data_IF_662545122057
#
_entry.id   IF_662545122057
#
_cell.length_a   1.000
_cell.length_b   1.000
_cell.length_c   1.000
_cell.angle_alpha   90.00
_cell.angle_beta   90.00
_cell.angle_gamma   90.00
#
_symmetry.space_group_name_H-M   'P 1'
#
loop_
_entity.id
_entity.type
_entity.pdbx_description
1 polymer ?
#
# COMPACT_ATOMS: atom_id res chain seq x y z
N UNK A 1 -58.04 25.61 -16.16
CA UNK A 1 -56.32 26.49 -16.34
C UNK A 1 -55.74 25.41 -15.22
N UNK A 2 -55.22 23.94 -15.51
CA UNK A 2 -54.78 22.97 -14.30
C UNK A 2 -53.69 22.22 -15.26
N UNK A 3 -52.94 21.23 -14.45
CA UNK A 3 -51.61 20.53 -14.76
C UNK A 3 -50.53 20.72 -15.44
N UNK A 4 -49.91 22.04 -14.90
CA UNK A 4 -48.52 22.51 -15.52
C UNK A 4 -47.89 22.80 -14.41
N UNK A 5 -47.98 22.54 -13.12
CA UNK A 5 -47.42 22.89 -11.89
C UNK A 5 -47.04 21.59 -11.39
N UNK A 6 -47.45 19.92 -11.59
CA UNK A 6 -46.95 19.22 -10.86
C UNK A 6 -46.19 18.52 -11.15
N UNK A 7 -45.49 18.51 -12.29
CA UNK A 7 -44.54 18.14 -12.79
C UNK A 7 -43.18 18.97 -12.35
N UNK A 8 -42.78 19.70 -11.94
CA UNK A 8 -41.52 20.35 -11.37
C UNK A 8 -41.23 19.76 -9.89
N UNK A 9 -41.78 18.70 -8.92
CA UNK A 9 -41.50 18.47 -8.12
C UNK A 9 -41.20 16.56 -8.03
N UNK A 10 -40.37 16.06 -9.51
CA UNK A 10 -39.72 14.92 -9.79
C UNK A 10 -38.76 14.78 -10.30
N UNK A 11 -37.38 16.08 -10.03
CA UNK A 11 -36.41 15.79 -10.61
C UNK A 11 -34.96 16.24 -9.47
N UNK A 12 -36.03 15.97 -8.20
CA UNK A 12 -34.64 15.74 -7.03
C UNK A 12 -34.09 14.25 -6.39
N UNK A 13 -34.10 13.67 -6.97
CA UNK A 13 -34.19 11.75 -6.10
C UNK A 13 -32.91 11.32 -6.58
N UNK A 14 -32.17 11.84 -7.34
CA UNK A 14 -30.47 11.02 -7.84
C UNK A 14 -29.36 11.85 -7.60
N UNK A 15 -29.35 11.96 -6.43
CA UNK A 15 -27.82 12.25 -6.03
C UNK A 15 -27.91 11.63 -4.71
N UNK A 16 -27.58 9.98 -4.50
CA UNK A 16 -27.42 9.60 -3.49
C UNK A 16 -26.37 8.68 -3.71
N UNK A 17 -25.67 8.74 -4.89
CA UNK A 17 -25.11 7.46 -5.39
C UNK A 17 -23.56 7.76 -4.86
N UNK A 18 -23.22 6.85 -3.60
CA UNK A 18 -21.57 6.73 -3.51
C UNK A 18 -20.86 7.31 -2.92
N UNK A 19 -21.35 7.77 -1.78
CA UNK A 19 -20.22 8.56 -0.18
C UNK A 19 -19.29 7.80 0.37
N UNK A 20 -19.01 6.41 -0.06
CA UNK A 20 -18.72 5.34 0.94
C UNK A 20 -17.55 4.48 0.49
N UNK A 21 -17.38 4.40 -1.04
CA UNK A 21 -16.46 4.18 -1.51
C UNK A 21 -15.44 5.11 -1.52
N UNK A 22 -15.47 6.60 -1.54
CA UNK A 22 -13.96 7.36 -1.49
C UNK A 22 -13.70 7.61 -0.15
N UNK A 23 -14.75 7.27 1.08
CA UNK A 23 -14.15 7.78 2.57
C UNK A 23 -12.33 7.01 3.00
N UNK A 24 -12.23 6.13 2.38
CA UNK A 24 -11.01 5.65 2.69
C UNK A 24 -9.26 5.61 1.42
N UNK A 25 -10.05 6.29 0.86
CA UNK A 25 -9.10 6.76 -0.14
C UNK A 25 -7.97 6.94 -0.39
N UNK A 26 -8.61 8.45 0.40
CA UNK A 26 -7.70 9.91 0.67
C UNK A 26 -6.57 8.74 2.19
N UNK A 27 -7.37 7.84 3.11
CA UNK A 27 -6.72 7.10 3.98
C UNK A 27 -5.42 6.28 3.56
N UNK A 28 -5.53 5.72 2.18
CA UNK A 28 -4.89 4.76 1.89
C UNK A 28 -3.63 5.63 1.21
N UNK A 29 -4.18 6.57 0.37
CA UNK A 29 -3.08 7.71 0.02
C UNK A 29 -1.82 7.95 1.09
N UNK A 30 -2.58 8.70 1.84
CA UNK A 30 -1.89 9.44 3.13
C UNK A 30 -0.51 8.21 4.08
N UNK A 31 -1.50 7.17 4.51
CA UNK A 31 -0.41 6.04 4.98
C UNK A 31 0.60 5.43 4.05
N UNK A 32 -0.03 4.71 2.70
CA UNK A 32 1.11 4.48 1.93
C UNK A 32 2.18 5.61 1.77
N UNK A 33 1.53 6.87 1.48
CA UNK A 33 3.33 7.80 1.35
C UNK A 33 3.95 7.92 2.55
N UNK A 34 3.05 7.93 3.79
CA UNK A 34 4.01 7.87 5.14
C UNK A 34 4.61 6.32 5.08
N UNK A 35 4.16 5.34 4.57
CA UNK A 35 5.24 4.12 5.04
C UNK A 35 6.10 4.57 3.68
N UNK A 36 6.22 4.65 2.55
CA UNK A 36 6.77 4.84 1.50
C UNK A 36 8.01 6.05 2.23
N UNK A 37 7.80 6.98 2.74
CA UNK A 37 8.86 8.05 3.40
C UNK A 37 9.84 7.51 4.45
N UNK A 38 8.24 6.61 5.37
CA UNK A 38 9.25 6.21 6.69
C UNK A 38 10.82 5.44 5.77
N UNK A 39 10.69 4.42 4.88
CA UNK A 39 11.67 3.70 4.51
C UNK A 39 12.37 4.81 3.66
N UNK A 40 12.01 5.76 3.08
CA UNK A 40 13.35 6.32 2.15
C UNK A 40 13.78 7.24 3.46
N UNK A 41 13.33 7.64 4.73
CA UNK A 41 14.39 8.76 5.66
C UNK A 41 14.98 7.43 6.61
N UNK A 42 15.06 6.34 6.31
CA UNK A 42 15.17 4.86 6.84
C UNK A 42 14.72 4.89 8.54
N UNK A 43 13.47 5.79 8.64
CA UNK A 43 12.64 5.87 9.85
C UNK A 43 11.88 4.18 9.73
N UNK A 44 12.70 2.76 10.05
CA UNK A 44 12.08 1.37 10.16
C UNK A 44 11.22 1.39 11.78
N UNK A 45 11.35 2.23 12.54
CA UNK A 45 9.73 2.28 13.70
C UNK A 45 8.90 2.08 12.97
N UNK A 46 8.81 3.61 12.61
CA UNK A 46 7.88 4.17 11.89
C UNK A 46 7.15 3.14 10.35
N UNK A 47 7.81 2.92 9.93
CA UNK A 47 7.55 1.66 8.56
C UNK A 47 7.08 0.38 8.94
N UNK A 48 7.79 -0.25 10.56
CA UNK A 48 6.83 -1.07 11.06
C UNK A 48 5.50 -0.59 11.68
N UNK A 49 5.08 0.33 12.34
CA UNK A 49 3.68 0.43 12.02
C UNK A 49 2.97 0.22 11.09
N UNK A 50 2.89 -0.24 9.60
CA UNK A 50 2.48 -0.21 8.24
C UNK A 50 2.78 -1.60 8.01
N UNK A 51 3.96 -2.28 8.90
CA UNK A 51 3.68 -3.48 8.55
C UNK A 51 2.97 -4.29 9.08
N UNK A 52 2.36 -5.32 8.21
CA UNK A 52 1.19 -6.48 8.77
C UNK A 52 1.84 -7.33 9.66
N UNK A 53 0.63 -7.45 11.04
CA UNK A 53 1.13 -8.10 12.44
C UNK A 53 1.72 -9.58 12.19
N UNK A 54 1.16 -10.34 11.20
CA UNK A 54 1.63 -11.62 10.76
C UNK A 54 2.98 -11.44 10.33
N UNK A 55 3.57 -10.66 9.54
CA UNK A 55 4.80 -10.38 8.80
C UNK A 55 5.89 -10.05 10.20
N UNK A 56 5.76 -8.98 11.18
CA UNK A 56 6.43 -8.93 12.50
C UNK A 56 6.86 -9.93 13.04
N UNK A 57 5.15 -10.68 13.10
CA UNK A 57 5.60 -12.16 14.03
C UNK A 57 6.28 -13.38 13.52
N UNK A 58 6.19 -13.41 12.35
CA UNK A 58 7.27 -14.00 10.91
C UNK A 58 8.61 -13.87 11.09
N UNK A 59 8.59 -12.47 11.62
CA UNK A 59 10.41 -12.01 11.59
C UNK A 59 11.02 -11.80 13.30
N UNK A 60 9.59 -13.00 14.23
CA UNK A 60 10.59 -13.00 15.59
C UNK A 60 10.08 -11.71 16.82
N UNK A 61 8.95 -10.83 16.26
CA UNK A 61 8.57 -9.88 17.07
C UNK A 61 8.97 -8.38 16.54
N UNK A 62 8.47 -7.05 17.45
CA UNK A 62 8.98 -6.34 17.02
C UNK A 62 10.24 -5.76 17.01
N UNK A 63 10.86 -5.63 18.41
CA UNK A 63 12.50 -6.11 18.75
C UNK A 63 13.21 -6.21 17.56
N UNK A 64 12.98 -7.84 17.07
CA UNK A 64 13.75 -8.25 16.03
C UNK A 64 13.71 -7.77 14.84
N UNK A 65 12.74 -7.58 14.29
CA UNK A 65 12.12 -6.91 12.91
C UNK A 65 12.64 -5.28 13.51
N UNK A 66 13.04 -4.60 14.56
CA UNK A 66 13.94 -3.34 14.58
C UNK A 66 15.49 -3.31 14.41
N UNK A 67 15.41 -4.97 14.83
CA UNK A 67 17.09 -4.80 14.69
C UNK A 67 17.44 -5.04 13.75
N UNK A 68 16.63 -6.33 12.56
CA UNK A 68 17.12 -6.68 11.70
C UNK A 68 17.26 -5.34 10.77
N UNK A 69 16.38 -4.41 10.53
CA UNK A 69 16.43 -3.34 9.99
C UNK A 69 17.44 -2.45 10.06
N UNK A 70 17.41 -1.76 11.11
CA UNK A 70 18.77 -1.34 11.94
C UNK A 70 19.84 -2.26 11.50
N UNK A 71 20.47 -3.04 10.80
CA UNK A 71 21.73 -3.79 10.76
C UNK A 71 21.53 -3.55 9.09
N UNK A 72 20.08 -4.12 8.35
CA UNK A 72 20.10 -3.97 6.72
C UNK A 72 20.54 -2.46 6.45
N UNK A 73 20.20 -1.67 7.26
CA UNK A 73 20.29 -0.23 7.26
C UNK A 73 22.23 0.05 7.04
N UNK A 74 22.33 -0.09 8.01
CA UNK A 74 23.78 0.01 8.21
C UNK A 74 24.73 -0.33 6.60
N UNK A 75 24.49 -1.86 6.14
CA UNK A 75 24.61 -2.64 5.33
C UNK A 75 24.57 -1.41 3.77
N UNK A 76 23.31 -1.03 3.72
CA UNK A 76 22.50 -0.12 2.54
C UNK A 76 23.96 0.92 2.73
N UNK A 77 24.11 1.86 3.41
CA UNK A 77 24.60 3.01 3.48
C UNK A 77 26.23 2.62 3.50
N UNK A 78 26.71 1.04 4.22
CA UNK A 78 27.76 0.45 4.02
C UNK A 78 28.17 0.32 2.17
N UNK A 79 27.18 0.00 1.73
CA UNK A 79 27.39 -0.21 0.43
C UNK A 79 27.78 0.84 -0.60
N UNK A 80 27.07 2.11 -0.17
CA UNK A 80 27.08 3.76 -0.41
C UNK A 80 25.88 3.61 -1.77
N UNK A 81 24.72 2.89 -1.40
CA UNK A 81 23.75 2.75 -1.91
C UNK A 81 22.77 3.86 -1.67
N UNK A 82 22.26 4.74 -2.25
CA UNK A 82 21.28 5.99 -1.66
C UNK A 82 20.08 5.76 -1.98
N UNK A 83 18.60 6.03 -1.54
CA UNK A 83 17.44 5.88 -2.21
C UNK A 83 17.24 7.54 -2.84
N UNK A 84 17.25 7.62 -3.83
CA UNK A 84 16.84 8.76 -4.91
C UNK A 84 15.07 9.48 -5.08
N UNK A 85 14.63 8.18 -4.95
CA UNK A 85 13.29 8.62 -4.89
C UNK A 85 12.35 7.22 -4.27
N UNK A 86 11.41 7.39 -3.36
CA UNK A 86 10.65 6.09 -3.43
C UNK A 86 9.28 6.94 -3.46
N UNK A 87 7.98 6.48 -4.00
CA UNK A 87 6.69 7.21 -4.03
C UNK A 87 6.10 5.77 -4.53
N UNK A 88 4.58 6.33 -4.06
CA UNK A 88 3.63 5.72 -4.34
C UNK A 88 2.92 5.85 -6.13
N UNK A 89 2.32 5.49 -6.67
CA UNK A 89 1.37 5.82 -7.23
C UNK A 89 0.06 5.54 -7.25
N UNK A 90 -1.02 5.61 -8.10
CA UNK A 90 -2.44 5.48 -8.15
C UNK A 90 -3.15 4.06 -7.48
N UNK A 91 -4.11 4.09 -6.67
CA UNK A 91 -4.71 2.72 -6.47
C UNK A 91 -5.45 2.74 -7.39
N UNK A 92 -5.13 1.03 -8.15
CA UNK A 92 -5.36 0.31 -9.31
C UNK A 92 -6.66 -1.13 -9.06
N UNK A 93 -6.58 -1.05 -7.68
CA UNK A 93 -8.03 -1.69 -6.96
C UNK A 93 -8.19 -1.68 -5.80
N UNK A 94 -9.09 -1.17 -5.50
CA UNK A 94 -10.00 -1.51 -4.16
C UNK A 94 -11.00 -2.40 -4.01
N UNK A 95 -11.24 -3.58 -2.99
CA UNK A 95 -11.31 -4.48 -2.76
C UNK A 95 -12.25 -4.57 -0.90
N UNK A 96 -13.75 -4.81 -0.84
CA UNK A 96 -13.88 -4.74 0.22
C UNK A 96 -14.31 -6.73 0.11
N UNK A 97 -13.68 -7.05 1.25
CA UNK A 97 -13.80 -8.61 1.30
C UNK A 97 -14.24 -9.10 2.58
N UNK A 98 -15.16 -10.29 3.12
CA UNK A 98 -15.82 -10.23 4.28
C UNK A 98 -15.36 -9.21 5.26
N UNK A 99 -14.40 -8.55 6.23
CA UNK A 99 -14.48 -7.94 7.22
C UNK A 99 -13.39 -7.04 7.36
N UNK A 100 -12.75 -6.83 6.39
CA UNK A 100 -11.37 -6.15 5.58
C UNK A 100 -11.97 -5.27 4.14
N UNK A 101 -11.34 -4.41 4.49
CA UNK A 101 -10.55 -3.63 2.90
C UNK A 101 -9.28 -4.35 2.65
N UNK A 102 -8.95 -4.05 1.06
CA UNK A 102 -7.97 -4.69 0.79
C UNK A 102 -8.23 -3.54 -0.64
N UNK A 103 -6.47 -3.25 -0.90
CA UNK A 103 -6.20 -2.65 -2.29
C UNK A 103 -4.61 -2.79 -2.91
N UNK A 104 -4.70 -2.37 -3.68
CA UNK A 104 -3.21 -2.83 -4.77
C UNK A 104 -3.03 -1.43 -5.45
N UNK A 105 -1.47 -0.78 -5.56
CA UNK A 105 -1.02 0.30 -5.91
C UNK A 105 0.56 -0.03 -6.24
N UNK A 106 1.01 0.64 -7.29
CA UNK A 106 1.87 0.77 -7.23
C UNK A 106 3.19 1.35 -6.62
N UNK A 107 4.37 1.10 -5.95
CA UNK A 107 5.49 1.25 -5.74
C UNK A 107 6.82 1.53 -6.13
N UNK A 108 7.28 3.01 -6.40
CA UNK A 108 8.71 3.17 -7.64
C UNK A 108 9.50 3.48 -6.40
N UNK A 109 10.84 2.85 -6.69
CA UNK A 109 11.80 2.95 -5.93
C UNK A 109 12.88 3.00 -7.31
N UNK A 110 13.79 4.30 -6.66
CA UNK A 110 14.76 4.73 -7.74
C UNK A 110 15.82 4.76 -6.62
N UNK A 111 17.38 3.84 -6.56
CA UNK A 111 18.20 3.95 -6.45
C UNK A 111 19.74 4.08 -6.56
N UNK A 112 20.77 4.76 -6.17
CA UNK A 112 21.72 4.90 -6.70
C UNK A 112 22.76 4.65 -6.21
N UNK A 113 24.33 3.62 -6.62
CA UNK A 113 24.91 3.36 -6.25
C UNK A 113 26.22 3.80 -7.43
N UNK A 114 27.27 4.49 -6.48
CA UNK A 114 28.23 5.29 -7.73
C UNK A 114 27.61 6.13 -8.80
N UNK A 115 27.74 5.59 -10.15
CA UNK A 115 27.11 6.56 -11.40
C UNK A 115 26.30 5.47 -11.89
N UNK A 116 25.65 4.55 -11.37
CA UNK A 116 24.34 3.56 -11.22
C UNK A 116 23.50 3.83 -11.00
N UNK A 117 21.97 3.59 -11.63
CA UNK A 117 20.94 3.21 -11.10
C UNK A 117 20.45 2.36 -10.90
N UNK A 118 19.02 1.69 -10.59
CA UNK A 118 18.55 0.98 -9.78
C UNK A 118 17.21 1.44 -10.16
N UNK A 119 16.10 1.29 -10.86
CA UNK A 119 14.63 1.44 -10.81
C UNK A 119 13.81 0.71 -10.90
N UNK A 120 13.35 0.39 -9.84
CA UNK A 120 11.87 -0.57 -10.00
C UNK A 120 10.04 0.10 -9.72
N UNK A 121 9.42 -0.50 -10.11
CA UNK A 121 7.84 -0.29 -9.96
C UNK A 121 7.55 -1.63 -9.38
N UNK A 122 7.33 -1.88 -7.80
CA UNK A 122 6.81 -2.66 -7.43
C UNK A 122 5.58 -2.87 -6.94
N UNK A 123 4.63 -3.46 -6.55
CA UNK A 123 2.93 -3.26 -5.80
C UNK A 123 2.97 -3.61 -4.95
N UNK A 124 2.17 -2.62 -3.99
CA UNK A 124 1.94 -3.29 -2.76
C UNK A 124 0.53 -3.44 -2.42
N UNK A 125 0.11 -4.49 -1.86
CA UNK A 125 -1.03 -5.15 -1.09
C UNK A 125 -1.17 -4.39 0.31
N UNK A 126 -2.28 -3.95 0.25
CA UNK A 126 -2.84 -2.75 1.03
C UNK A 126 -3.65 -3.66 2.24
N UNK A 127 -4.27 -3.89 3.43
CA UNK A 127 -5.07 -4.16 4.05
C UNK A 127 -5.44 -3.36 5.07
N UNK A 128 -7.07 -3.82 5.21
CA UNK A 128 -7.41 -2.96 6.60
C UNK A 128 -8.21 -3.43 7.41
N UNK A 129 -8.56 -3.86 8.63
CA UNK A 129 -9.35 -4.34 9.46
C UNK A 129 -10.50 -3.78 10.43
N UNK A 130 -10.12 -2.16 10.03
CA UNK A 130 -10.92 -1.10 10.83
C UNK A 130 -11.81 -0.02 10.10
N UNK A 131 -12.00 -0.59 8.95
CA UNK A 131 -13.13 0.72 7.51
C UNK A 131 -11.85 1.53 7.22
N UNK A 132 -10.83 1.20 7.11
CA UNK A 132 -10.00 1.97 6.81
C UNK A 132 -9.17 3.03 7.23
N UNK A 133 -9.42 2.94 8.89
CA UNK A 133 -8.78 3.92 9.67
C UNK A 133 -7.12 4.04 9.74
N UNK A 134 -6.82 2.34 9.68
CA UNK A 134 -5.36 1.96 9.16
C UNK A 134 -5.53 0.81 8.60
N UNK A 135 -4.29 1.08 7.78
CA UNK A 135 -4.08 0.37 6.53
C UNK A 135 -2.10 -0.39 7.07
N UNK A 136 -2.16 -1.42 6.65
CA UNK A 136 -1.19 -2.16 6.36
C UNK A 136 -0.90 -2.45 4.89
N UNK A 137 0.72 -2.47 4.37
CA UNK A 137 0.93 -2.31 3.55
C UNK A 137 2.22 -3.85 3.24
N UNK A 138 2.11 -4.58 2.51
CA UNK A 138 3.18 -5.55 2.05
C UNK A 138 3.72 -5.70 0.68
N UNK A 139 4.94 -5.19 0.53
CA UNK A 139 5.52 -5.78 -1.08
C UNK A 139 5.01 -6.98 -1.57
N UNK A 140 4.29 -6.93 -2.83
CA UNK A 140 4.12 -8.26 -3.50
C UNK A 140 5.21 -8.58 -3.68
N UNK A 141 6.04 -7.68 -4.56
CA UNK A 141 7.88 -8.42 -5.14
C UNK A 141 8.67 -9.01 -3.85
N UNK A 142 9.38 -9.93 -4.55
CA UNK A 142 10.04 -10.58 -3.76
C UNK A 142 9.92 -12.01 -2.71
N UNK A 143 8.63 -12.35 -3.26
CA UNK A 143 7.90 -13.51 -2.53
C UNK A 143 6.71 -14.35 -4.03
N UNK A 144 7.09 -15.43 -4.29
CA UNK A 144 5.48 -16.17 -4.90
C UNK A 144 4.36 -15.45 -3.98
N UNK A 145 3.04 -15.40 -4.85
CA UNK A 145 2.00 -15.22 -4.37
C UNK A 145 1.55 -15.97 -3.53
N UNK A 146 1.28 -17.35 -3.78
CA UNK A 146 1.09 -18.51 -3.17
C UNK A 146 1.43 -18.18 -1.12
N UNK A 147 2.87 -17.78 -1.30
CA UNK A 147 3.38 -17.46 -0.28
C UNK A 147 2.92 -16.47 0.77
N UNK A 148 2.79 -15.30 -0.35
CA UNK A 148 2.12 -14.08 0.77
C UNK A 148 0.60 -14.65 1.08
N UNK A 149 -0.11 -15.52 0.04
CA UNK A 149 -1.69 -15.75 0.39
C UNK A 149 -1.07 -17.08 1.59
N UNK A 150 -0.05 -17.36 1.86
CA UNK A 150 0.07 -18.01 3.53
C UNK A 150 -0.13 -17.97 4.29
N UNK A 151 0.98 -16.73 3.98
CA UNK A 151 1.19 -15.75 5.30
C UNK A 151 0.42 -14.08 6.12
N UNK A 152 -0.95 -14.12 4.96
CA UNK A 152 -2.02 -13.64 4.49
C UNK A 152 -3.26 -14.01 4.40
N UNK A 153 -3.89 -15.47 4.86
CA UNK A 153 -5.04 -16.41 4.31
C UNK A 153 -6.25 -15.56 3.89
N UNK A 154 -6.44 -13.63 4.57
CA UNK A 154 -7.14 -12.63 4.23
C UNK A 154 -7.23 -12.35 2.89
N UNK A 155 -6.29 -12.48 2.22
CA UNK A 155 -6.29 -11.82 1.04
C UNK A 155 -7.30 -12.29 -0.14
N UNK A 156 -8.25 -11.60 -0.52
CA UNK A 156 -9.04 -12.23 -1.45
C UNK A 156 -8.43 -13.06 -2.76
N UNK A 157 -9.28 -13.95 -3.20
CA UNK A 157 -8.93 -14.39 -4.84
C UNK A 157 -8.94 -13.64 -5.81
N UNK A 158 -10.12 -12.44 -5.36
CA UNK A 158 -10.38 -11.42 -6.47
C UNK A 158 -9.08 -10.24 -6.39
N UNK A 159 -8.22 -10.41 -5.64
CA UNK A 159 -6.95 -9.15 -5.38
C UNK A 159 -5.63 -9.87 -6.78
N UNK A 160 -5.53 -8.86 -7.42
CA UNK A 160 -4.95 -9.47 -9.00
C UNK A 160 -3.38 -9.18 -8.30
N UNK A 161 -2.59 -10.16 -8.22
CA UNK A 161 -0.94 -9.47 -8.43
C UNK A 161 -0.82 -9.43 -9.67
N UNK A 162 0.32 -8.26 -9.59
CA UNK A 162 1.04 -7.86 -11.11
C UNK A 162 2.64 -7.91 -10.45
N UNK A 163 3.59 -8.47 -11.93
CA UNK A 163 4.85 -8.47 -12.32
C UNK A 163 5.40 -7.37 -11.93
N UNK A 164 6.96 -6.83 -10.98
CA UNK A 164 7.39 -5.58 -11.14
C UNK A 164 8.23 -5.85 -12.43
N UNK A 165 8.32 -4.67 -12.49
CA UNK A 165 9.44 -3.89 -13.04
C UNK A 165 10.63 -3.45 -12.87
N UNK A 166 11.52 -3.80 -13.40
CA UNK A 166 13.02 -3.48 -13.06
C UNK A 166 13.71 -2.85 -14.22
N UNK A 167 14.98 -1.89 -14.00
CA UNK A 167 15.58 -1.54 -15.09
C UNK A 167 17.06 -0.75 -14.72
N UNK A 168 18.28 -0.93 -15.00
CA UNK A 168 19.40 -1.13 -14.39
C UNK A 168 20.17 0.28 -15.66
N UNK A 169 20.58 0.96 -15.27
CA UNK A 169 21.09 2.39 -16.07
C UNK A 169 21.95 3.24 -15.27
#
# INVERSE_FOLDING_TARGET
MGKKIIFLMLLLLSFGFNSKAQEYLDSIKSQSTQMVNAFSKGDYAKLLEFTHPSIIKIMGGKETATKFLDTALNQIKESGMTVEEARVGDIIQTLKSNNTLQCMLPQYLKMKMGDKFYSSKNYLFGISYDNGKRWYFIDTNGSPEENIRKMIPEISKEIVFLESEKSFN
#
